data_IF_975512583117
#
_entry.id   IF_975512583117
#
_cell.length_a   1.000
_cell.length_b   1.000
_cell.length_c   1.000
_cell.angle_alpha   90.00
_cell.angle_beta   90.00
_cell.angle_gamma   90.00
#
_symmetry.space_group_name_H-M   'P 1'
#
loop_
_entity.id
_entity.type
_entity.pdbx_description
1 polymer ?
#
# COMPACT_ATOMS: atom_id res chain seq x y z
N UNK A 1 4.90 2.86 -12.64
CA UNK A 1 4.64 2.50 -13.50
C UNK A 1 4.09 0.74 -13.72
N UNK A 2 5.27 0.05 -13.69
CA UNK A 2 4.77 -1.90 -13.91
C UNK A 2 3.45 -2.07 -13.02
N UNK A 3 3.72 -1.85 -11.46
CA UNK A 3 2.59 -2.34 -11.00
C UNK A 3 1.33 -2.21 -11.79
N UNK A 4 0.39 -0.82 -11.38
CA UNK A 4 -0.38 -0.19 -12.24
C UNK A 4 -0.82 -1.11 -13.68
N UNK A 5 0.17 -1.65 -14.74
CA UNK A 5 0.34 -1.73 -15.68
C UNK A 5 -0.28 -3.29 -15.58
N UNK A 6 0.48 -3.86 -14.56
CA UNK A 6 -0.14 -5.26 -14.59
C UNK A 6 -1.43 -5.49 -13.98
N UNK A 7 -1.73 -4.65 -13.17
CA UNK A 7 -2.99 -4.44 -12.38
C UNK A 7 -4.38 -3.97 -13.35
N UNK A 8 -3.91 -3.39 -14.09
CA UNK A 8 -5.08 -3.11 -15.08
C UNK A 8 -4.93 -4.37 -16.29
N UNK A 9 -4.20 -4.76 -16.85
CA UNK A 9 -4.30 -6.39 -17.51
C UNK A 9 -4.67 -7.20 -16.73
N UNK A 10 -4.30 -7.48 -15.75
CA UNK A 10 -5.04 -8.32 -14.99
C UNK A 10 -6.39 -8.65 -14.70
N UNK A 11 -7.16 -7.26 -14.95
CA UNK A 11 -8.51 -6.41 -14.71
C UNK A 11 -9.07 -7.23 -15.98
N UNK A 12 -8.52 -6.50 -17.33
CA UNK A 12 -9.09 -6.36 -18.77
C UNK A 12 -9.07 -8.26 -18.47
N UNK A 13 -7.85 -9.20 -18.24
CA UNK A 13 -8.01 -10.54 -18.88
C UNK A 13 -9.33 -11.27 -18.01
N UNK A 14 -9.46 -10.77 -16.40
CA UNK A 14 -10.47 -11.50 -15.75
C UNK A 14 -12.36 -11.11 -16.49
N UNK A 15 -12.30 -9.97 -17.07
CA UNK A 15 -13.36 -9.79 -17.75
C UNK A 15 -13.23 -10.18 -19.04
N UNK A 16 -12.13 -10.29 -19.95
CA UNK A 16 -12.17 -10.69 -21.23
C UNK A 16 -13.31 -11.92 -21.83
N UNK A 17 -13.65 -11.81 -22.78
CA UNK A 17 -14.68 -13.03 -22.74
C UNK A 17 -15.46 -13.51 -21.71
N UNK A 18 -16.11 -12.89 -20.68
CA UNK A 18 -17.26 -13.10 -20.24
C UNK A 18 -18.26 -11.97 -19.65
N UNK A 19 -17.72 -10.91 -20.18
CA UNK A 19 -18.44 -9.60 -19.90
C UNK A 19 -18.32 -8.86 -21.18
N UNK A 20 -19.35 -7.76 -22.18
CA UNK A 20 -19.14 -7.24 -23.37
C UNK A 20 -17.41 -6.02 -23.04
N UNK A 21 -17.20 -6.08 -24.42
CA UNK A 21 -15.56 -5.87 -24.53
C UNK A 21 -16.10 -4.10 -24.08
N UNK A 22 -17.06 -3.25 -24.16
CA UNK A 22 -17.14 -1.87 -24.02
C UNK A 22 -17.06 -1.68 -22.39
N UNK A 23 -17.67 -2.77 -21.61
CA UNK A 23 -17.51 -2.44 -20.02
C UNK A 23 -16.38 -3.19 -19.63
N UNK A 24 -15.75 -4.01 -20.45
CA UNK A 24 -14.11 -4.77 -19.98
C UNK A 24 -13.22 -3.36 -20.40
N UNK A 25 -13.44 -2.73 -21.23
CA UNK A 25 -12.73 -1.14 -21.59
C UNK A 25 -13.07 -0.35 -20.62
N UNK A 26 -14.35 -0.12 -20.16
CA UNK A 26 -14.22 0.72 -19.10
C UNK A 26 -13.85 0.58 -17.51
N UNK A 27 -14.12 -0.98 -16.93
CA UNK A 27 -13.46 -1.04 -15.62
C UNK A 27 -12.26 -0.52 -16.37
N UNK A 28 -11.25 -1.21 -17.36
CA UNK A 28 -9.97 -0.64 -17.16
C UNK A 28 -9.74 0.44 -17.46
N UNK A 29 -10.40 1.02 -18.20
CA UNK A 29 -10.04 2.55 -17.52
C UNK A 29 -10.35 3.17 -16.25
N UNK A 30 -11.23 2.40 -15.47
CA UNK A 30 -11.58 2.66 -14.09
C UNK A 30 -10.20 2.69 -13.25
N UNK A 31 -9.83 1.05 -13.66
CA UNK A 31 -8.76 0.86 -13.08
C UNK A 31 -7.42 1.78 -13.13
N UNK A 32 -7.34 2.30 -14.14
CA UNK A 32 -6.27 2.47 -14.97
C UNK A 32 -6.30 4.19 -13.97
N UNK A 33 -7.43 5.09 -13.82
CA UNK A 33 -6.99 6.30 -12.95
C UNK A 33 -7.42 5.90 -11.27
N UNK A 34 -7.76 4.66 -11.01
CA UNK A 34 -7.99 4.30 -10.00
C UNK A 34 -6.29 4.28 -9.08
N UNK A 35 -5.51 3.64 -9.79
CA UNK A 35 -3.89 4.02 -9.88
C UNK A 35 -3.09 4.65 -10.28
N UNK A 36 -4.26 6.07 -10.06
CA UNK A 36 -3.43 7.77 -10.32
C UNK A 36 -2.42 7.66 -11.81
N UNK A 37 -3.16 7.68 -12.59
CA UNK A 37 -2.78 7.44 -13.97
C UNK A 37 -2.19 9.03 -14.42
N UNK A 38 -2.66 10.32 -13.77
CA UNK A 38 -1.30 11.16 -14.13
C UNK A 38 -0.43 11.26 -13.35
N UNK A 39 -0.36 11.14 -11.83
CA UNK A 39 0.60 10.83 -10.61
C UNK A 39 0.40 9.39 -9.96
N UNK A 40 1.85 8.76 -10.62
CA UNK A 40 2.51 6.70 -9.95
C UNK A 40 3.25 7.93 -8.98
N UNK A 41 2.90 7.62 -7.56
CA UNK A 41 3.46 8.18 -6.26
C UNK A 41 3.35 6.59 -5.77
N UNK A 42 4.43 5.59 -5.85
CA UNK A 42 4.84 4.31 -5.42
C UNK A 42 4.10 4.38 -4.02
N UNK A 43 2.93 4.31 -3.84
CA UNK A 43 2.72 4.09 -1.97
C UNK A 43 2.72 2.40 -2.22
N UNK A 44 3.18 1.72 -1.00
CA UNK A 44 2.86 0.85 -0.72
C UNK A 44 1.48 -0.18 -0.74
N UNK A 45 0.40 1.04 -0.38
CA UNK A 45 -0.87 0.10 -0.62
C UNK A 45 -0.80 -0.03 -2.24
N UNK A 46 -0.54 0.45 -3.42
CA UNK A 46 -0.65 -0.10 -4.91
C UNK A 46 0.18 -1.84 -4.78
N UNK A 47 1.39 -1.52 -4.22
CA UNK A 47 1.87 -3.04 -4.06
C UNK A 47 1.35 -4.20 -3.19
N UNK A 48 0.38 -3.82 -2.41
CA UNK A 48 0.01 -4.88 -0.91
C UNK A 48 -1.25 -5.47 -2.24
N UNK A 49 -2.04 -4.70 -2.75
CA UNK A 49 -3.09 -4.55 -3.50
C UNK A 49 -2.77 -5.33 -4.49
N UNK A 50 -1.76 -5.24 -5.59
CA UNK A 50 -1.37 -5.68 -6.68
C UNK A 50 -1.17 -7.61 -6.74
N UNK A 51 -0.80 -7.71 -5.19
CA UNK A 51 -0.44 -9.10 -4.95
C UNK A 51 -2.09 -9.57 -5.26
N UNK A 52 -2.77 -9.26 -4.10
CA UNK A 52 -4.31 -9.80 -4.16
C UNK A 52 -5.02 -9.66 -5.35
N UNK A 53 -5.06 -8.57 -6.16
CA UNK A 53 -5.56 -8.48 -7.65
C UNK A 53 -4.56 -9.74 -8.12
N UNK A 54 -3.45 -10.33 -8.31
CA UNK A 54 -3.17 -10.91 -8.96
C UNK A 54 -4.21 -12.42 -8.47
N UNK A 55 -3.58 -12.36 -7.85
CA UNK A 55 -4.22 -13.90 -6.98
C UNK A 55 -5.51 -13.87 -7.59
N UNK A 56 -6.78 -12.89 -7.23
CA UNK A 56 -8.41 -12.70 -7.91
C UNK A 56 -8.40 -13.09 -8.94
N UNK A 57 -7.29 -12.65 -10.15
CA UNK A 57 -7.32 -12.62 -11.31
C UNK A 57 -7.04 -13.98 -12.06
N UNK A 58 -5.85 -14.58 -11.25
CA UNK A 58 -5.90 -15.78 -11.40
C UNK A 58 -6.86 -16.72 -10.95
N UNK A 59 -7.54 -16.49 -9.80
CA UNK A 59 -8.47 -17.13 -9.53
C UNK A 59 -9.69 -17.38 -10.43
N UNK A 60 -9.92 -15.72 -10.69
CA UNK A 60 -11.25 -15.85 -11.88
C UNK A 60 -11.04 -16.75 -13.10
N UNK A 61 -9.87 -17.02 -13.62
CA UNK A 61 -9.44 -17.08 -14.73
C UNK A 61 -9.89 -18.51 -14.74
N UNK A 62 -9.03 -19.23 -13.99
CA UNK A 62 -9.24 -20.99 -13.14
C UNK A 62 -10.42 -20.93 -12.95
N UNK A 63 -11.28 -20.61 -12.68
CA UNK A 63 -12.83 -20.84 -12.42
C UNK A 63 -13.44 -21.04 -14.00
N UNK A 64 -14.64 -22.05 -13.88
CA UNK A 64 -14.56 -23.50 -12.97
C UNK A 64 -13.19 -24.41 -12.74
N UNK A 65 -12.85 -24.96 -12.11
CA UNK A 65 -12.11 -25.28 -11.66
C UNK A 65 -12.44 -26.93 -12.22
N UNK A 66 -11.37 -27.43 -13.74
CA UNK A 66 -11.61 -28.77 -14.03
C UNK A 66 -11.52 -30.00 -13.28
N UNK A 67 -10.38 -30.03 -12.49
CA UNK A 67 -9.60 -31.00 -11.46
C UNK A 67 -9.09 -30.56 -10.44
N UNK A 68 -9.12 -31.63 -9.42
CA UNK A 68 -8.65 -30.82 -8.13
C UNK A 68 -7.09 -30.43 -7.87
N UNK A 69 -5.84 -30.69 -8.81
CA UNK A 69 -5.51 -30.19 -8.82
C UNK A 69 -5.16 -28.84 -9.79
N UNK A 70 -5.98 -28.69 -10.23
CA UNK A 70 -6.09 -26.98 -10.52
C UNK A 70 -6.67 -25.79 -9.22
N UNK A 71 -7.46 -26.55 -9.01
CA UNK A 71 -7.68 -25.55 -7.30
C UNK A 71 -6.74 -25.83 -6.36
N UNK A 72 -6.03 -27.11 -6.33
CA UNK A 72 -4.72 -27.04 -5.17
C UNK A 72 -4.00 -25.52 -5.89
N UNK A 73 -3.29 -25.65 -6.94
CA UNK A 73 -2.52 -24.54 -7.59
C UNK A 73 -3.15 -23.41 -7.66
N UNK A 74 -4.26 -22.70 -7.84
CA UNK A 74 -5.35 -21.59 -7.67
C UNK A 74 -5.04 -21.47 -6.05
N UNK A 75 -5.45 -22.34 -5.06
CA UNK A 75 -4.60 -21.92 -3.67
C UNK A 75 -3.82 -21.49 -3.54
N UNK A 76 -2.82 -22.61 -3.31
CA UNK A 76 -1.42 -22.23 -3.11
C UNK A 76 -0.56 -21.14 -4.15
N UNK A 77 -1.25 -20.13 -4.82
CA UNK A 77 -1.08 -19.19 -6.04
C UNK A 77 -2.15 -17.99 -4.47
N UNK A 78 -2.91 -18.26 -4.24
CA UNK A 78 -3.52 -17.48 -3.41
C UNK A 78 -3.07 -16.55 -1.89
N UNK A 79 -2.63 -18.39 -1.52
CA UNK A 79 -1.68 -17.91 0.02
C UNK A 79 -0.72 -17.81 -0.45
N UNK A 80 0.50 -17.57 -1.33
CA UNK A 80 1.42 -17.09 -1.41
C UNK A 80 1.37 -15.40 -1.76
N UNK A 81 0.46 -15.21 -2.82
CA UNK A 81 -0.09 -13.99 -2.83
C UNK A 81 -0.14 -12.88 -1.47
N UNK A 82 -1.27 -13.45 -1.01
CA UNK A 82 -1.86 -13.23 0.46
C UNK A 82 -0.89 -12.68 1.52
N UNK A 83 0.46 -13.52 2.05
CA UNK A 83 1.49 -13.75 2.63
C UNK A 83 2.04 -12.31 1.91
N UNK A 84 2.84 -12.32 0.78
CA UNK A 84 3.10 -10.95 -0.10
C UNK A 84 2.72 -9.89 0.46
N UNK A 85 1.25 -9.60 0.17
CA UNK A 85 0.47 -8.68 0.44
C UNK A 85 0.55 -8.04 2.05
N UNK A 86 0.55 -9.24 2.88
CA UNK A 86 0.50 -8.82 4.10
C UNK A 86 1.34 -8.80 4.57
N UNK A 87 2.94 -8.99 4.33
CA UNK A 87 4.15 -8.67 4.33
C UNK A 87 4.32 -7.13 3.88
N UNK A 88 3.96 -6.86 2.67
CA UNK A 88 4.15 -5.20 2.13
C UNK A 88 2.95 -4.27 2.58
N UNK A 89 1.65 -4.46 3.49
CA UNK A 89 1.02 -3.89 3.97
C UNK A 89 -0.34 -4.66 4.93
N UNK A 90 0.23 -5.11 6.00
CA UNK A 90 -0.40 -6.21 6.84
C UNK A 90 -1.96 -5.35 6.98
N UNK A 91 -2.12 -4.83 7.19
CA UNK A 91 -3.68 -3.82 7.23
C UNK A 91 -4.49 -4.56 5.90
N UNK A 92 -3.91 -4.45 4.54
CA UNK A 92 -4.41 -4.85 3.60
C UNK A 92 -4.72 -6.27 3.34
N UNK A 93 -3.12 -6.96 3.68
CA UNK A 93 -3.00 -8.17 3.36
C UNK A 93 -4.12 -9.11 4.09
N UNK A 94 -3.97 -8.88 5.14
CA UNK A 94 -4.80 -9.67 6.27
C UNK A 94 -6.16 -9.74 5.81
N UNK A 95 -6.90 -8.68 5.40
CA UNK A 95 -8.46 -8.99 4.43
C UNK A 95 -8.25 -9.60 3.32
N UNK A 96 -7.15 -9.65 2.25
CA UNK A 96 -6.74 -10.74 1.41
C UNK A 96 -6.83 -12.03 2.11
N UNK A 97 -5.92 -12.25 3.13
CA UNK A 97 -5.73 -13.50 3.81
C UNK A 97 -6.97 -13.99 4.15
N UNK A 98 -7.77 -13.26 4.84
CA UNK A 98 -9.70 -13.74 5.31
C UNK A 98 -10.24 -13.87 4.05
N UNK A 99 -10.12 -13.07 2.86
CA UNK A 99 -10.94 -12.91 1.79
C UNK A 99 -10.99 -14.88 1.34
N UNK A 100 -9.93 -14.83 0.81
CA UNK A 100 -9.32 -15.68 0.01
C UNK A 100 -10.03 -17.44 1.04
N UNK A 101 -9.45 -17.71 2.26
CA UNK A 101 -9.81 -17.94 3.10
C UNK A 101 -11.08 -18.65 3.42
N UNK A 102 -11.96 -17.50 3.63
CA UNK A 102 -13.56 -17.81 3.62
C UNK A 102 -14.09 -18.58 2.16
N UNK A 103 -13.47 -18.08 1.04
CA UNK A 103 -13.72 -18.32 -0.08
C UNK A 103 -13.41 -20.13 -0.28
N UNK A 104 -12.09 -20.75 -0.12
CA UNK A 104 -11.20 -21.45 0.35
C UNK A 104 -12.03 -23.02 1.16
N UNK A 105 -12.77 -21.68 2.25
CA UNK A 105 -13.71 -22.99 3.41
C UNK A 105 -15.24 -23.66 2.85
N UNK A 106 -15.28 -22.67 1.64
CA UNK A 106 -16.71 -22.83 1.32
C UNK A 106 -17.58 -23.53 0.27
N UNK A 107 -15.65 -23.65 -0.83
CA UNK A 107 -15.83 -23.97 -2.06
C UNK A 107 -15.35 -25.85 -1.88
N UNK A 108 -16.63 -26.44 -2.44
CA UNK A 108 -16.40 -27.58 -2.88
C UNK A 108 -15.04 -28.76 -2.96
N UNK A 109 -14.47 -28.33 -3.51
CA UNK A 109 -13.04 -28.83 -3.28
C UNK A 109 -12.23 -28.42 -2.12
N UNK A 110 -12.70 -27.86 -1.04
CA UNK A 110 -12.11 -27.45 0.16
C UNK A 110 -11.34 -28.11 0.86
N UNK A 111 -11.11 -29.12 0.57
CA UNK A 111 -9.46 -29.70 1.56
C UNK A 111 -8.70 -29.50 0.55
N UNK A 112 -8.59 -29.78 -0.86
CA UNK A 112 -7.47 -29.42 -1.36
C UNK A 112 -7.57 -27.92 -1.04
N UNK A 113 -8.29 -27.09 -2.00
CA UNK A 113 -7.63 -25.74 -1.56
C UNK A 113 -7.31 -25.17 -0.32
N UNK A 114 -7.52 -25.64 0.81
CA UNK A 114 -7.04 -25.24 2.50
C UNK A 114 -5.58 -26.14 2.14
N UNK A 115 -5.14 -27.82 1.67
CA UNK A 115 -4.20 -27.97 1.57
C UNK A 115 -2.89 -26.90 0.97
N UNK A 116 -3.81 -26.33 -0.38
CA UNK A 116 -2.80 -25.48 -1.32
C UNK A 116 -2.67 -24.22 -0.95
N UNK A 117 -3.24 -23.47 -0.10
CA UNK A 117 -3.46 -22.45 0.76
C UNK A 117 -2.84 -22.07 1.91
N UNK A 118 -2.40 -23.32 2.54
CA UNK A 118 -1.37 -23.38 3.73
C UNK A 118 0.08 -23.61 2.57
N UNK A 119 0.21 -24.68 2.00
CA UNK A 119 1.39 -24.65 0.87
C UNK A 119 1.78 -23.37 0.35
N UNK A 120 1.27 -22.65 0.11
CA UNK A 120 1.58 -21.20 -0.56
C UNK A 120 1.57 -20.05 0.37
N UNK A 121 1.14 -20.31 1.24
CA UNK A 121 1.14 -19.57 2.53
C UNK A 121 2.52 -19.87 3.46
N UNK A 122 2.95 -21.56 3.58
CA UNK A 122 4.29 -21.30 3.47
C UNK A 122 5.32 -21.37 2.95
N UNK A 123 5.23 -21.06 1.43
CA UNK A 123 5.83 -20.62 0.35
C UNK A 123 6.31 -19.13 0.75
N UNK A 124 5.23 -18.30 0.84
CA UNK A 124 4.99 -17.09 0.81
C UNK A 124 6.31 -16.93 2.58
N UNK A 125 5.85 -17.24 3.49
CA UNK A 125 6.74 -17.21 4.81
C UNK A 125 8.59 -17.28 4.27
N UNK A 126 9.02 -19.05 3.95
CA UNK A 126 9.63 -19.30 3.46
C UNK A 126 10.77 -17.89 2.32
N UNK A 127 9.53 -17.16 1.55
CA UNK A 127 10.89 -16.37 0.69
C UNK A 127 10.87 -15.10 1.58
N UNK A 128 9.50 -14.77 2.36
CA UNK A 128 10.00 -13.47 3.18
C UNK A 128 10.87 -13.83 4.14
N UNK A 129 10.83 -14.76 4.73
CA UNK A 129 12.11 -15.37 5.69
C UNK A 129 13.27 -15.35 5.43
N UNK A 130 13.61 -15.56 3.91
CA UNK A 130 14.94 -15.17 2.33
C UNK A 130 15.02 -13.79 2.32
N UNK A 131 13.91 -13.36 2.86
CA UNK A 131 14.85 -11.47 2.06
C UNK A 131 14.95 -10.80 3.28
N UNK A 132 13.87 -11.03 4.34
CA UNK A 132 13.92 -10.42 5.57
C UNK A 132 14.64 -10.55 7.29
N UNK A 133 14.87 -11.75 6.79
CA UNK A 133 15.19 -13.01 8.06
C UNK A 133 13.77 -13.20 9.46
N UNK A 134 14.65 -13.29 10.52
CA UNK A 134 13.29 -13.51 11.30
C UNK A 134 13.99 -11.68 12.27
N UNK A 135 13.57 -11.27 11.74
CA UNK A 135 13.61 -9.64 12.83
C UNK A 135 12.26 -9.76 13.91
N UNK A 136 12.10 -9.90 15.00
CA UNK A 136 11.34 -9.88 15.49
C UNK A 136 10.43 -8.68 15.56
N UNK A 137 11.54 -7.55 15.79
CA UNK A 137 11.09 -5.97 15.28
C UNK A 137 10.35 -6.22 14.02
N UNK A 138 10.93 -6.49 12.81
CA UNK A 138 10.01 -6.20 11.50
C UNK A 138 8.57 -6.90 11.84
N UNK A 139 8.48 -7.84 12.18
CA UNK A 139 6.65 -8.62 13.00
C UNK A 139 5.97 -7.18 13.42
N UNK A 140 6.86 -6.97 14.64
CA UNK A 140 5.92 -6.47 15.92
C UNK A 140 5.72 -4.91 15.34
N UNK A 141 6.33 -4.45 14.12
CA UNK A 141 5.92 -3.36 13.68
C UNK A 141 4.89 -3.29 12.65
N UNK A 142 5.33 -4.72 11.75
CA UNK A 142 3.88 -4.81 11.04
C UNK A 142 2.43 -5.55 11.42
N UNK A 143 2.75 -6.05 12.65
CA UNK A 143 1.28 -6.65 13.65
C UNK A 143 0.82 -5.54 14.20
N UNK A 144 1.04 -4.53 14.75
CA UNK A 144 0.65 -3.15 15.40
C UNK A 144 -0.28 -2.22 14.85
N UNK A 145 -1.60 -3.11 14.65
CA UNK A 145 -2.68 -1.96 14.21
C UNK A 145 -3.99 -0.88 14.83
N UNK A 146 -3.21 -1.26 16.18
CA UNK A 146 -4.45 -1.00 17.23
C UNK A 146 -5.22 0.71 17.09
N UNK A 147 -4.02 1.36 17.04
CA UNK A 147 -5.16 2.54 16.86
C UNK A 147 -6.09 3.00 16.02
N UNK A 148 -5.43 2.44 14.87
CA UNK A 148 -6.40 2.90 13.37
C UNK A 148 -7.50 2.08 13.44
N UNK A 149 -7.90 1.20 14.24
CA UNK A 149 -8.93 -0.10 13.58
C UNK A 149 -10.17 0.66 14.79
N UNK A 150 -10.03 1.34 15.50
CA UNK A 150 -10.98 2.36 16.23
C UNK A 150 -11.93 2.80 14.97
N UNK A 151 -10.92 3.64 13.82
CA UNK A 151 -11.86 3.94 12.86
C UNK A 151 -13.14 3.36 12.11
N UNK A 152 -12.50 2.07 12.23
CA UNK A 152 -13.73 1.20 11.28
C UNK A 152 -14.99 0.71 12.63
N UNK A 153 -14.90 1.55 13.82
CA UNK A 153 -15.88 0.79 14.53
C UNK A 153 -16.61 1.80 14.65
N UNK A 154 -16.57 3.26 13.74
CA UNK A 154 -18.35 3.86 13.30
C UNK A 154 -18.04 3.52 11.90
N UNK A 155 -19.93 3.15 12.08
CA UNK A 155 -20.26 3.12 10.78
C UNK A 155 -20.84 4.29 10.02
N UNK A 156 -20.56 5.29 10.28
CA UNK A 156 -20.44 6.45 9.14
C UNK A 156 -19.48 6.77 8.47
N UNK A 157 -18.69 5.91 8.76
CA UNK A 157 -17.01 5.80 8.07
C UNK A 157 -17.06 4.86 6.83
N UNK A 158 -17.60 4.17 6.77
CA UNK A 158 -18.33 3.19 5.92
C UNK A 158 -19.02 3.60 4.85
N UNK A 159 -19.20 5.11 4.44
CA UNK A 159 -19.77 5.29 3.46
C UNK A 159 -18.53 6.22 2.79
N UNK A 160 -17.04 5.72 2.87
CA UNK A 160 -16.12 6.50 2.51
C UNK A 160 -15.68 5.69 1.18
N UNK A 161 -15.49 6.38 -0.06
CA UNK A 161 -15.05 6.43 -1.35
C UNK A 161 -16.50 5.27 -2.10
N UNK A 162 -17.08 5.61 -1.67
CA UNK A 162 -19.13 5.09 -1.97
C UNK A 162 -18.76 3.16 -2.87
N UNK A 163 -17.77 2.68 -1.49
CA UNK A 163 -17.36 1.43 -1.99
C UNK A 163 -19.01 0.33 -1.79
N UNK A 164 -19.56 1.48 -1.08
CA UNK A 164 -20.95 0.05 -0.24
C UNK A 164 -21.72 0.44 -1.56
N UNK A 165 -22.04 1.25 -2.60
CA UNK A 165 -23.47 1.84 -3.56
C UNK A 165 -23.06 0.45 -4.61
N UNK A 166 -21.90 0.00 -5.29
CA UNK A 166 -21.91 -1.33 -6.15
C UNK A 166 -22.50 -2.41 -5.22
N UNK A 167 -22.22 -2.71 -3.82
CA UNK A 167 -22.56 -3.84 -3.28
C UNK A 167 -24.04 -3.71 -2.83
N UNK A 168 -24.45 -2.75 -2.56
CA UNK A 168 -26.20 -2.64 -2.73
C UNK A 168 -26.80 -2.68 -4.17
N UNK A 169 -26.23 -2.19 -5.55
CA UNK A 169 -26.88 -2.21 -6.43
C UNK A 169 -27.22 -3.64 -6.73
N UNK A 170 -25.91 -4.79 -6.42
CA UNK A 170 -25.46 -6.05 -7.06
C UNK A 170 -25.87 -7.10 -5.69
N UNK A 171 -25.79 -6.81 -4.61
CA UNK A 171 -26.58 -7.61 -3.65
C UNK A 171 -27.87 -7.85 -3.98
N UNK A 172 -28.89 -7.19 -3.80
CA UNK A 172 -30.41 -7.88 -3.84
C UNK A 172 -30.78 -8.97 -5.01
N UNK A 173 -29.93 -8.51 -6.29
CA UNK A 173 -30.29 -9.84 -7.26
C UNK A 173 -29.03 -11.01 -6.72
N UNK A 174 -28.19 -10.83 -6.89
CA UNK A 174 -27.29 -12.10 -6.35
C UNK A 174 -27.49 -12.79 -5.25
N UNK A 175 -28.31 -12.17 -3.96
CA UNK A 175 -28.74 -13.11 -3.03
C UNK A 175 -30.04 -14.61 -3.42
N UNK A 176 -30.58 -13.94 -4.47
CA UNK A 176 -31.76 -14.56 -4.76
C UNK A 176 -31.07 -15.70 -6.13
N UNK A 177 -29.56 -15.73 -6.61
CA UNK A 177 -29.30 -16.57 -7.44
C UNK A 177 -28.15 -17.30 -7.11
N UNK A 178 -27.72 -17.76 -5.77
CA UNK A 178 -26.40 -17.52 -4.97
C UNK A 178 -26.06 -18.69 -5.46
N UNK A 179 -27.05 -19.82 -5.55
CA UNK A 179 -26.11 -21.07 -5.95
C UNK A 179 -25.23 -20.89 -7.42
N UNK A 180 -25.64 -19.75 -8.13
CA UNK A 180 -24.63 -19.41 -9.49
C UNK A 180 -23.62 -19.10 -9.13
N UNK A 181 -23.57 -17.44 -8.27
CA UNK A 181 -23.08 -16.50 -8.41
C UNK A 181 -22.53 -16.15 -6.59
N UNK A 182 -22.55 -17.55 -5.85
CA UNK A 182 -21.81 -17.67 -4.57
C UNK A 182 -20.49 -17.39 -4.54
N UNK A 183 -19.64 -18.06 -4.97
CA UNK A 183 -18.02 -17.60 -5.23
C UNK A 183 -17.67 -16.35 -5.67
N UNK A 184 -17.96 -15.78 -6.61
CA UNK A 184 -17.84 -14.80 -7.23
C UNK A 184 -18.53 -13.76 -6.21
N UNK A 185 -19.60 -13.60 -5.17
CA UNK A 185 -20.18 -12.93 -4.22
C UNK A 185 -19.12 -12.66 -3.07
N UNK A 186 -18.61 -13.95 -2.61
CA UNK A 186 -17.95 -13.95 -1.36
C UNK A 186 -16.75 -12.88 -1.54
N UNK A 187 -16.09 -12.99 -2.60
CA UNK A 187 -14.91 -12.19 -3.38
C UNK A 187 -15.69 -10.53 -3.33
N UNK A 188 -16.46 -10.57 -4.03
CA UNK A 188 -16.96 -9.13 -4.40
C UNK A 188 -17.34 -8.46 -2.85
N UNK A 189 -18.15 -9.45 -1.85
CA UNK A 189 -18.14 -8.53 -0.40
C UNK A 189 -16.82 -8.66 0.41
N UNK A 190 -15.84 -9.16 -0.15
CA UNK A 190 -14.29 -9.22 0.43
C UNK A 190 -13.32 -8.04 -0.12
N UNK A 191 -13.78 -7.88 -1.45
CA UNK A 191 -13.51 -6.79 -2.18
C UNK A 191 -13.76 -5.07 -1.76
N UNK A 192 -15.00 -5.70 -1.47
CA UNK A 192 -15.63 -3.89 -0.77
C UNK A 192 -15.14 -3.83 0.77
N UNK A 193 -15.42 -4.86 1.72
CA UNK A 193 -14.60 -4.68 2.92
C UNK A 193 -12.94 -4.22 3.04
N UNK A 194 -12.06 -4.89 2.05
CA UNK A 194 -11.32 -4.42 1.42
C UNK A 194 -10.65 -2.94 1.36
N UNK A 195 -11.61 -2.48 0.25
CA UNK A 195 -12.07 -1.36 -0.45
C UNK A 195 -12.34 -0.14 1.31
N UNK A 196 -12.75 -0.23 1.80
CA UNK A 196 -13.11 0.32 3.26
C UNK A 196 -12.37 0.09 4.40
N UNK A 197 -12.24 -0.79 4.46
CA UNK A 197 -10.66 -1.30 5.27
C UNK A 197 -9.56 -0.50 5.21
N UNK A 198 -9.11 -0.55 3.86
CA UNK A 198 -7.91 0.25 3.35
C UNK A 198 -7.89 1.72 3.09
N UNK A 199 -9.09 2.24 2.94
CA UNK A 199 -9.51 3.66 2.71
C UNK A 199 -9.46 3.98 4.59
N UNK A 200 -9.81 3.43 5.27
CA UNK A 200 -10.17 3.68 7.06
C UNK A 200 -8.66 3.32 7.82
N UNK A 201 -7.84 2.41 7.33
CA UNK A 201 -6.63 2.41 7.99
C UNK A 201 -5.67 2.41 7.75
N UNK A 202 -5.41 2.66 6.18
CA UNK A 202 -3.95 3.23 5.60
C UNK A 202 -3.39 4.95 5.41
N UNK A 203 -2.21 4.71 5.49
CA UNK A 203 -1.67 5.69 5.78
C UNK A 203 -1.86 6.92 4.41
N UNK A 204 -2.68 6.28 3.55
CA UNK A 204 -3.13 7.20 2.21
C UNK A 204 -4.15 7.82 2.85
N UNK A 205 -4.03 9.13 2.01
CA UNK A 205 -5.22 10.31 2.25
C UNK A 205 -6.25 9.59 1.67
N UNK A 206 -7.60 9.80 3.00
CA UNK A 206 -8.67 8.66 2.59
C UNK A 206 -9.51 8.97 1.15
N UNK A 207 -9.63 10.16 0.54
CA UNK A 207 -10.42 11.04 -0.15
C UNK A 207 -9.76 10.66 -1.25
N UNK A 208 -8.83 9.99 -1.75
CA UNK A 208 -7.64 9.53 -2.77
C UNK A 208 -7.36 7.88 -2.94
N UNK A 209 -7.99 7.27 -1.13
CA UNK A 209 -8.09 5.75 -1.17
C UNK A 209 -9.03 4.70 -1.98
N UNK A 210 -9.38 5.02 -3.45
CA UNK A 210 -9.90 4.34 -3.96
C UNK A 210 -9.34 3.68 -5.28
N UNK A 211 -8.39 2.58 -4.58
CA UNK A 211 -7.30 1.35 -5.70
C UNK A 211 -8.45 0.01 -5.85
N UNK A 212 -9.65 -0.06 -5.43
CA UNK A 212 -10.62 -0.79 -5.53
C UNK A 212 -11.51 -0.88 -6.37
N UNK A 213 -12.05 0.01 -7.06
CA UNK A 213 -13.05 0.56 -7.61
C UNK A 213 -12.86 -0.04 -9.12
N UNK A 214 -12.01 -0.16 -9.52
CA UNK A 214 -11.82 -1.23 -10.72
C UNK A 214 -11.79 -2.68 -10.73
N UNK A 215 -11.30 -3.36 -9.34
CA UNK A 215 -11.82 -4.49 -9.51
C UNK A 215 -12.64 -5.08 -8.80
N UNK A 216 -13.51 -4.21 -7.66
CA UNK A 216 -14.74 -4.11 -7.06
C UNK A 216 -16.05 -4.22 -8.36
N UNK A 217 -15.71 -3.19 -9.08
CA UNK A 217 -16.96 -3.16 -10.18
C UNK A 217 -16.52 -4.48 -11.61
N UNK A 218 -15.35 -4.88 -11.64
CA UNK A 218 -14.93 -6.16 -12.36
C UNK A 218 -15.76 -7.25 -11.75
N UNK A 219 -15.62 -7.49 -10.55
CA UNK A 219 -16.88 -8.48 -9.39
C UNK A 219 -18.07 -7.98 -9.73
N UNK A 220 -18.72 -7.12 -9.90
CA UNK A 220 -20.27 -6.77 -10.19
C UNK A 220 -20.29 -7.05 -11.26
N UNK A 221 -19.87 -6.68 -12.04
CA UNK A 221 -20.30 -7.29 -13.64
C UNK A 221 -20.11 -9.03 -14.24
N UNK A 222 -19.04 -9.01 -13.23
CA UNK A 222 -18.96 -10.92 -13.41
C UNK A 222 -19.93 -11.57 -12.67
N UNK A 223 -20.70 -11.08 -11.59
CA UNK A 223 -21.90 -11.43 -10.63
C UNK A 223 -22.70 -11.35 -11.56
N UNK A 224 -23.49 -10.30 -12.22
CA UNK A 224 -24.43 -9.19 -12.85
C UNK A 224 -24.58 -10.77 -14.71
N UNK A 225 -23.64 -10.90 -15.30
CA UNK A 225 -23.09 -11.77 -16.41
C UNK A 225 -23.09 -13.19 -16.17
N UNK A 226 -22.83 -13.76 -14.99
CA UNK A 226 -23.22 -15.01 -14.39
C UNK A 226 -24.60 -15.57 -14.52
N UNK A 227 -25.42 -14.14 -13.88
CA UNK A 227 -27.03 -14.95 -13.73
C UNK A 227 -27.72 -14.37 -14.73
N UNK A 228 -27.15 -13.68 -15.91
CA UNK A 228 -28.26 -13.14 -16.89
C UNK A 228 -28.72 -13.88 -17.49
N UNK A 229 -28.46 -15.69 -18.08
CA UNK A 229 -29.72 -16.45 -18.32
C UNK A 229 -30.65 -16.81 -17.63
N UNK A 230 -30.37 -16.68 -16.18
CA UNK A 230 -31.14 -17.70 -15.60
C UNK A 230 -32.06 -16.60 -14.99
N UNK A 231 -32.53 -15.05 -15.19
CA UNK A 231 -33.51 -14.14 -15.27
C UNK A 231 -34.47 -14.85 -16.11
N UNK A 232 -35.77 -15.10 -15.00
CA UNK A 232 -36.80 -15.73 -15.73
C UNK A 232 -37.97 -14.57 -15.63
N UNK A 233 -38.26 -13.95 -14.47
CA UNK A 233 -39.11 -12.68 -14.09
C UNK A 233 -39.11 -11.68 -14.57
N UNK A 234 -39.77 -11.19 -14.95
CA UNK A 234 -40.07 -9.59 -15.89
C UNK A 234 -39.20 -8.55 -14.93
N UNK A 235 -39.33 -8.84 -13.59
CA UNK A 235 -39.05 -7.67 -12.33
C UNK A 235 -37.63 -7.56 -12.48
N UNK A 236 -37.28 -9.34 -12.55
CA UNK A 236 -35.91 -9.48 -12.33
C UNK A 236 -35.14 -9.36 -13.94
N UNK A 237 -35.56 -9.19 -14.73
CA UNK A 237 -34.89 -8.93 -16.02
C UNK A 237 -34.77 -7.01 -15.93
N UNK A 238 -35.80 -6.38 -15.42
CA UNK A 238 -35.61 -4.99 -15.29
C UNK A 238 -34.74 -4.17 -14.52
N UNK A 239 -34.64 -4.39 -13.21
CA UNK A 239 -34.01 -4.26 -12.12
C UNK A 239 -32.59 -4.95 -12.48
N UNK A 240 -32.33 -5.91 -13.20
CA UNK A 240 -30.84 -6.26 -13.65
C UNK A 240 -30.17 -4.75 -15.00
N UNK A 241 -30.94 -4.74 -16.23
CA UNK A 241 -31.11 -3.78 -16.69
C UNK A 241 -30.70 -2.69 -16.01
N UNK A 242 -31.17 -2.17 -14.96
CA UNK A 242 -31.02 -0.94 -14.17
C UNK A 242 -29.67 -1.01 -13.50
N UNK A 243 -29.63 -2.23 -12.95
CA UNK A 243 -28.27 -2.10 -11.85
C UNK A 243 -27.05 -2.06 -13.38
N UNK A 244 -26.99 -2.89 -14.56
CA UNK A 244 -26.44 -2.72 -15.39
C UNK A 244 -26.07 -1.10 -15.68
N UNK A 245 -27.13 -0.60 -15.87
CA UNK A 245 -27.12 0.88 -16.40
C UNK A 245 -26.31 1.83 -15.45
N UNK A 246 -26.28 1.42 -14.01
CA UNK A 246 -26.60 2.72 -12.89
C UNK A 246 -24.98 2.12 -12.46
N UNK A 247 -24.59 0.87 -12.79
CA UNK A 247 -23.03 0.58 -12.86
C UNK A 247 -21.89 1.17 -13.90
N UNK A 248 -22.72 1.14 -15.10
CA UNK A 248 -21.84 2.32 -15.80
C UNK A 248 -21.89 3.45 -15.73
N UNK A 249 -22.86 4.48 -15.14
CA UNK A 249 -22.98 5.62 -14.99
C UNK A 249 -21.91 5.88 -13.26
N UNK A 250 -21.83 4.93 -12.87
CA UNK A 250 -21.20 5.29 -11.79
C UNK A 250 -20.12 5.15 -11.89
N UNK A 251 -19.34 3.90 -13.11
CA UNK A 251 -18.09 3.88 -13.19
C UNK A 251 -17.42 4.83 -13.91
N UNK A 252 -18.23 5.54 -14.78
CA UNK A 252 -17.56 7.09 -15.75
C UNK A 252 -17.81 8.28 -14.43
N UNK A 253 -18.50 8.65 -13.36
CA UNK A 253 -18.43 9.04 -12.19
C UNK A 253 -17.46 8.64 -11.90
N UNK A 254 -16.64 7.66 -11.34
CA UNK A 254 -15.78 7.45 -10.51
C UNK A 254 -14.51 7.27 -11.25
N UNK A 255 -14.56 7.22 -12.91
CA UNK A 255 -13.57 7.48 -13.57
C UNK A 255 -13.11 9.23 -13.75
N UNK A 256 -14.30 9.88 -13.56
CA UNK A 256 -14.02 11.65 -13.19
C UNK A 256 -13.58 11.62 -11.77
N UNK A 257 -13.93 11.10 -11.10
CA UNK A 257 -13.46 11.80 -9.72
C UNK A 257 -11.89 11.33 -9.60
N UNK A 258 -11.83 10.29 -10.01
CA UNK A 258 -10.38 9.25 -10.16
C UNK A 258 -9.59 10.39 -10.57
N UNK A 259 -9.86 10.89 -11.95
CA UNK A 259 -8.77 11.63 -12.58
C UNK A 259 -8.60 12.97 -12.16
N UNK A 260 -9.53 13.99 -11.69
CA UNK A 260 -9.99 15.23 -11.05
C UNK A 260 -8.44 14.68 -9.80
N UNK A 261 -8.88 13.35 -8.94
CA UNK A 261 -7.71 12.94 -7.75
C UNK A 261 -6.89 13.00 -8.02
N UNK A 262 -6.14 12.14 -9.19
CA UNK A 262 -5.14 12.00 -9.82
C UNK A 262 -4.49 13.45 -10.05
N UNK A 263 -4.69 14.25 -11.03
CA UNK A 263 -4.70 15.40 -10.62
C UNK A 263 -4.49 16.09 -9.58
N UNK A 264 -5.08 16.60 -8.82
CA UNK A 264 -5.33 17.05 -7.50
C UNK A 264 -3.85 16.26 -6.58
N UNK A 265 -3.29 15.23 -6.45
CA UNK A 265 -2.23 14.81 -6.04
C UNK A 265 -1.39 15.34 -7.28
N UNK A 266 -1.47 14.86 -7.84
CA UNK A 266 -0.22 15.40 -8.71
C UNK A 266 -0.08 17.21 -8.60
N UNK A 267 -1.12 18.01 -8.29
CA UNK A 267 -1.00 19.22 -7.60
C UNK A 267 -0.28 19.36 -6.33
N UNK A 268 -0.85 18.40 -5.47
CA UNK A 268 -0.01 18.77 -4.15
C UNK A 268 0.99 17.98 -3.71
N UNK A 269 1.60 17.26 -4.66
CA UNK A 269 3.07 16.89 -4.61
C UNK A 269 3.81 18.21 -5.50
N UNK A 270 3.01 19.25 -6.05
CA UNK A 270 3.53 20.34 -6.50
C UNK A 270 2.76 21.79 -5.49
N UNK A 271 1.85 21.38 -4.48
CA UNK A 271 1.62 22.58 -3.74
C UNK A 271 1.89 23.37 -2.93
N UNK A 272 3.24 22.57 -2.46
CA UNK A 272 4.36 23.19 -1.47
C UNK A 272 5.09 23.84 -2.02
N UNK A 273 5.23 23.40 -3.40
CA UNK A 273 6.24 23.86 -4.22
C UNK A 273 6.53 24.21 -5.51
N UNK A 274 7.10 25.40 -6.49
CA UNK A 274 7.42 25.57 -7.32
C UNK A 274 7.54 25.08 -8.41
N UNK A 275 6.80 23.74 -9.48
CA UNK A 275 7.76 23.07 -10.27
C UNK A 275 8.60 23.78 -11.31
N UNK A 276 8.71 25.14 -11.11
CA UNK A 276 10.33 25.56 -11.61
C UNK A 276 11.32 25.72 -10.94
N UNK A 277 11.16 24.65 -9.97
CA UNK A 277 12.72 24.81 -9.33
C UNK A 277 12.71 23.01 -8.99
N UNK A 278 12.98 22.21 -9.71
CA UNK A 278 13.60 21.31 -10.02
C UNK A 278 14.88 21.22 -9.92
N UNK A 279 15.25 20.59 -9.03
CA UNK A 279 16.98 20.64 -8.99
C UNK A 279 17.21 19.25 -9.01
N UNK A 280 18.58 19.05 -10.10
CA UNK A 280 19.41 17.64 -10.21
C UNK A 280 20.14 17.92 -9.32
N UNK A 281 19.34 16.70 -8.52
CA UNK A 281 21.34 15.78 -7.85
C UNK A 281 22.45 15.63 -8.82
N UNK A 282 23.52 16.49 -7.98
CA UNK A 282 25.14 16.36 -8.44
C UNK A 282 25.71 15.23 -7.66
N UNK A 283 25.63 15.20 -6.66
CA UNK A 283 26.01 14.20 -5.72
C UNK A 283 26.06 12.48 -6.44
N UNK A 284 27.10 11.43 -7.09
CA UNK A 284 27.36 10.41 -7.06
C UNK A 284 26.75 9.71 -5.80
N UNK A 285 26.15 8.84 -5.77
CA UNK A 285 25.21 8.07 -6.88
C UNK A 285 24.20 8.25 -7.49
N UNK A 286 23.71 9.33 -6.91
CA UNK A 286 22.14 9.73 -7.12
C UNK A 286 22.34 11.17 -8.29
N UNK A 287 23.55 11.52 -8.65
CA UNK A 287 23.51 11.98 -9.87
C UNK A 287 22.61 12.42 -10.89
N UNK A 288 21.87 13.22 -11.38
CA UNK A 288 20.45 12.96 -12.26
C UNK A 288 19.53 12.73 -11.53
N UNK A 289 19.28 12.76 -10.31
CA UNK A 289 18.16 12.53 -9.62
C UNK A 289 17.13 13.81 -9.46
N UNK A 290 16.08 13.83 -9.49
CA UNK A 290 15.16 15.18 -9.35
C UNK A 290 14.79 15.10 -7.95
N UNK A 291 15.35 16.45 -7.18
CA UNK A 291 14.62 16.79 -5.88
C UNK A 291 14.49 18.34 -5.73
N UNK A 292 13.74 18.47 -4.81
CA UNK A 292 12.67 20.05 -4.60
C UNK A 292 14.42 21.20 -4.51
N UNK A 293 14.54 22.01 -5.15
CA UNK A 293 15.56 22.69 -5.16
C UNK A 293 16.15 23.19 -3.73
N UNK A 294 15.04 23.84 -2.71
CA UNK A 294 15.98 23.69 -1.37
C UNK A 294 16.41 22.53 -0.80
N UNK A 295 15.78 21.39 -0.71
CA UNK A 295 15.99 20.12 -0.30
C UNK A 295 17.60 19.63 -0.97
N UNK A 296 17.42 19.07 -2.53
CA UNK A 296 18.74 19.04 -3.20
C UNK A 296 19.81 19.50 -3.26
N UNK A 297 20.00 21.05 -2.92
CA UNK A 297 20.81 22.02 -2.54
C UNK A 297 21.37 21.39 -1.55
N UNK A 298 20.83 21.10 -0.23
CA UNK A 298 21.00 21.53 0.55
C UNK A 298 21.27 19.48 0.83
N UNK A 299 20.83 18.91 0.38
CA UNK A 299 21.81 17.36 0.78
C UNK A 299 23.08 17.24 -0.47
N UNK A 300 23.21 17.86 -1.48
CA UNK A 300 24.45 17.82 -2.38
C UNK A 300 25.35 18.67 -1.21
N UNK A 301 25.05 19.67 -1.17
CA UNK A 301 26.29 20.47 0.07
C UNK A 301 26.61 19.50 1.21
N UNK A 302 25.49 19.42 1.94
CA UNK A 302 25.87 18.22 3.06
C UNK A 302 26.24 16.92 2.91
N UNK A 303 25.93 16.35 1.83
CA UNK A 303 26.72 14.79 1.32
C UNK A 303 28.23 15.31 0.84
N UNK A 304 28.66 16.67 0.63
CA UNK A 304 29.90 17.25 -0.06
C UNK A 304 30.53 17.35 1.29
N UNK A 305 29.58 18.32 2.47
CA UNK A 305 30.84 18.19 3.86
C UNK A 305 30.71 16.93 4.30
N UNK A 306 29.98 16.15 4.35
CA UNK A 306 30.44 14.31 5.16
C UNK A 306 31.31 13.83 4.03
N UNK A 307 31.67 13.98 3.04
CA UNK A 307 32.80 13.43 1.79
C UNK A 307 34.37 13.93 2.18
N UNK A 308 33.98 15.51 2.62
CA UNK A 308 35.48 16.08 3.01
C UNK A 308 36.00 16.05 4.07
N UNK A 309 34.85 15.88 5.21
CA UNK A 309 35.07 16.49 6.76
C UNK A 309 34.53 15.05 7.43
N UNK A 310 34.28 14.28 7.34
CA UNK A 310 33.43 13.54 8.28
C UNK A 310 34.69 11.72 7.90
N UNK A 311 35.65 11.87 8.39
CA UNK A 311 35.76 10.46 8.29
C UNK A 311 35.25 8.86 8.14
N UNK A 312 35.26 8.08 7.02
CA UNK A 312 34.70 7.21 6.94
C UNK A 312 34.53 6.18 7.97
N UNK A 313 35.61 5.78 9.26
CA UNK A 313 35.21 5.42 10.03
C UNK A 313 34.45 5.97 11.17
N UNK A 314 34.17 7.09 11.22
CA UNK A 314 33.32 8.00 12.26
C UNK A 314 31.77 7.14 11.86
N UNK A 315 31.04 6.84 12.83
CA UNK A 315 29.64 6.79 12.84
C UNK A 315 28.87 7.94 12.72
N UNK A 316 27.78 7.82 11.19
CA UNK A 316 26.71 8.68 10.64
C UNK A 316 25.87 8.56 11.00
N UNK A 317 24.78 9.44 12.27
CA UNK A 317 23.58 9.35 12.28
C UNK A 317 22.70 10.33 11.14
N UNK A 318 21.41 9.75 10.16
CA UNK A 318 20.72 11.07 10.08
C UNK A 318 19.54 10.65 10.65
N UNK A 319 18.97 11.48 11.02
CA UNK A 319 17.80 11.56 11.27
C UNK A 319 16.99 12.14 9.98
N UNK A 320 15.70 11.48 10.13
CA UNK A 320 14.33 11.71 9.21
C UNK A 320 14.50 11.52 7.78
N UNK A 321 13.99 11.88 7.14
CA UNK A 321 13.65 12.35 5.50
C UNK A 321 14.76 12.42 4.75
N UNK A 322 15.90 12.58 5.57
CA UNK A 322 17.28 12.93 4.73
C UNK A 322 18.03 11.48 4.67
N UNK A 323 17.69 10.20 4.77
CA UNK A 323 18.54 8.83 4.49
C UNK A 323 18.91 8.84 3.25
N UNK A 324 18.34 9.82 1.91
CA UNK A 324 19.48 9.74 0.86
C UNK A 324 20.65 9.98 0.93
N UNK A 325 21.53 10.87 2.23
CA UNK A 325 22.52 11.38 2.46
C UNK A 325 23.77 9.74 2.50
N UNK A 326 22.84 8.97 3.22
CA UNK A 326 23.74 7.29 3.06
C UNK A 326 24.34 6.68 1.73
N UNK A 327 22.97 6.80 1.31
CA UNK A 327 23.07 6.61 -0.61
C UNK A 327 24.49 7.77 -1.33
N UNK A 328 23.91 9.14 -0.93
CA UNK A 328 24.73 9.71 -2.12
C UNK A 328 26.12 10.16 -1.32
N UNK A 329 26.44 9.20 0.10
CA UNK A 329 27.92 9.78 0.86
C UNK A 329 28.35 8.17 0.66
N UNK A 330 27.70 7.20 0.24
CA UNK A 330 28.20 5.19 0.23
C UNK A 330 28.78 4.98 1.63
N UNK A 331 27.86 5.14 2.95
CA UNK A 331 28.10 4.91 3.93
C UNK A 331 27.05 4.21 4.24
N UNK A 332 27.02 3.24 5.57
CA UNK A 332 26.44 2.55 5.90
C UNK A 332 25.19 3.38 7.10
N UNK A 333 24.47 3.05 6.97
CA UNK A 333 23.41 3.54 8.17
C UNK A 333 23.68 2.87 9.23
N UNK A 334 23.55 4.29 10.10
CA UNK A 334 23.53 3.68 11.83
C UNK A 334 22.70 2.45 11.96
N UNK A 335 23.59 1.76 12.58
CA UNK A 335 23.05 0.55 13.11
C UNK A 335 22.44 0.77 14.74
N UNK A 336 20.76 0.15 14.71
CA UNK A 336 20.01 -0.46 15.71
C UNK A 336 18.81 1.08 16.30
N UNK A 337 19.27 1.65 15.35
CA UNK A 337 17.59 2.68 15.42
C UNK A 337 16.79 2.44 14.32
N UNK A 338 15.33 2.07 14.55
CA UNK A 338 14.62 1.58 13.39
C UNK A 338 14.78 3.24 12.27
N UNK A 339 14.93 2.69 11.38
CA UNK A 339 14.93 3.72 10.01
C UNK A 339 12.72 4.35 9.80
N UNK A 340 13.55 5.69 10.56
CA UNK A 340 11.98 6.91 10.58
C UNK A 340 12.10 7.35 8.94
N UNK A 341 10.68 7.16 8.21
CA UNK A 341 10.10 7.72 7.53
C UNK A 341 9.42 8.24 7.81
N UNK A 342 9.11 9.83 7.71
CA UNK A 342 7.97 10.74 7.90
C UNK A 342 7.42 10.67 9.02
N UNK A 343 6.66 11.29 10.14
CA UNK A 343 5.43 11.47 11.10
C UNK A 343 5.37 9.88 11.77
N UNK A 344 6.61 9.18 11.43
CA UNK A 344 5.74 7.74 12.50
C UNK A 344 6.93 7.96 13.53
N UNK A 345 7.38 8.45 14.39
CA UNK A 345 8.30 7.98 16.10
C UNK A 345 7.63 6.67 16.00
N UNK A 346 8.57 5.74 16.47
CA UNK A 346 8.20 4.55 17.28
C UNK A 346 7.02 5.56 18.50
N UNK A 347 5.55 4.26 18.43
CA UNK A 347 4.99 4.20 19.56
C UNK A 347 5.57 4.56 20.90
N UNK A 348 4.74 5.54 22.09
CA UNK A 348 5.21 5.54 23.30
C UNK A 348 5.20 4.22 23.86
N UNK A 349 6.65 3.47 24.72
CA UNK A 349 6.54 2.32 25.04
C UNK A 349 8.14 1.65 24.49
N UNK A 350 8.21 0.24 24.32
CA UNK A 350 8.83 -0.60 24.54
C UNK A 350 9.73 -0.04 23.25
N UNK A 351 9.67 -0.03 22.27
CA UNK A 351 10.06 0.49 20.87
C UNK A 351 11.27 2.33 21.42
N UNK A 352 9.66 3.18 21.87
CA UNK A 352 10.79 4.34 22.16
C UNK A 352 12.14 4.21 22.84
N UNK A 353 11.56 3.23 24.57
CA UNK A 353 12.62 3.19 25.43
C UNK A 353 13.97 2.42 24.66
N UNK A 354 13.44 1.05 23.73
CA UNK A 354 14.89 0.68 23.28
C UNK A 354 15.43 1.55 22.33
N UNK A 355 14.59 2.43 21.70
CA UNK A 355 15.43 3.33 20.69
C UNK A 355 16.30 4.66 21.44
N UNK A 356 15.96 5.03 22.44
CA UNK A 356 16.46 5.92 23.36
C UNK A 356 17.91 5.59 24.00
N UNK A 357 17.60 4.29 24.57
CA UNK A 357 18.26 3.24 25.36
C UNK A 357 19.34 3.18 24.26
N UNK A 358 19.45 2.61 23.32
CA UNK A 358 20.35 2.65 21.83
C UNK A 358 21.26 3.47 21.83
N UNK A 359 20.64 4.87 21.64
CA UNK A 359 21.16 6.03 21.10
C UNK A 359 22.28 6.41 22.13
N UNK A 360 21.85 6.58 23.68
CA UNK A 360 21.99 6.76 24.44
C UNK A 360 23.65 5.71 24.64
N UNK A 361 23.43 5.06 24.51
CA UNK A 361 24.61 3.11 24.99
C UNK A 361 25.71 3.60 23.87
N UNK A 362 25.06 3.73 22.92
CA UNK A 362 25.89 3.97 21.73
C UNK A 362 25.87 5.37 21.04
N UNK A 363 26.49 6.44 21.13
CA UNK A 363 26.26 7.56 20.89
C UNK A 363 27.05 7.76 19.58
N UNK A 364 26.52 8.48 18.17
CA UNK A 364 27.05 8.39 17.32
C UNK A 364 27.99 9.70 17.12
N UNK A 365 29.00 9.21 16.07
CA UNK A 365 30.14 10.64 16.24
C UNK A 365 29.81 11.67 15.70
N UNK A 366 28.69 11.63 14.46
CA UNK A 366 27.79 12.85 13.99
C UNK A 366 26.53 12.32 13.69
N UNK A 367 25.87 13.73 14.10
CA UNK A 367 24.16 13.73 13.60
C UNK A 367 24.10 14.88 12.64
N UNK A 368 23.31 14.14 11.72
CA UNK A 368 22.19 15.08 10.27
C UNK A 368 21.38 14.94 10.89
N UNK A 369 20.54 16.42 11.15
CA UNK A 369 19.11 16.46 12.02
C UNK A 369 18.60 17.41 11.25
N UNK A 370 17.44 18.10 11.13
CA UNK A 370 16.70 18.89 10.59
C UNK A 370 15.79 19.70 11.72
N UNK A 371 16.07 21.49 11.50
CA UNK A 371 15.41 22.22 12.95
C UNK A 371 14.63 21.97 13.38
N UNK A 372 12.97 21.50 12.80
CA UNK A 372 12.39 20.87 13.30
C UNK A 372 12.11 19.34 13.89
N UNK A 373 13.15 18.62 13.44
CA UNK A 373 13.42 17.33 13.59
C UNK A 373 14.29 17.35 15.61
N UNK A 374 14.78 18.75 15.42
CA UNK A 374 15.43 18.90 17.08
C UNK A 374 14.29 19.40 18.14
N UNK A 375 13.64 20.02 17.21
CA UNK A 375 12.38 20.52 18.27
C UNK A 375 11.13 19.58 18.81
N UNK A 376 10.76 18.53 18.14
CA UNK A 376 10.10 17.62 17.60
C UNK A 376 10.53 16.30 18.36
N UNK A 377 11.59 15.93 17.77
CA UNK A 377 11.82 14.32 17.60
C UNK A 377 13.04 13.87 18.78
N UNK A 378 13.79 15.06 19.23
CA UNK A 378 14.66 14.78 20.11
C UNK A 378 13.94 14.82 21.44
N UNK A 379 13.32 15.81 21.21
CA UNK A 379 12.01 15.68 21.94
C UNK A 379 11.23 14.46 22.78
N UNK A 380 10.66 13.81 21.54
CA UNK A 380 9.93 12.72 21.43
C UNK A 380 10.59 11.58 22.10
N UNK A 381 11.98 11.25 22.05
CA UNK A 381 12.78 10.29 22.25
C UNK A 381 13.27 10.68 24.05
N UNK A 382 13.31 11.64 24.34
CA UNK A 382 13.73 12.51 25.71
C UNK A 382 15.11 12.21 25.81
N UNK A 383 15.72 12.83 24.75
CA UNK A 383 17.62 12.56 24.12
C UNK A 383 17.71 13.66 24.03
N UNK A 384 17.12 15.04 24.36
CA UNK A 384 17.11 16.11 23.55
C UNK A 384 18.42 17.12 24.61
N UNK A 385 18.59 16.72 25.98
CA UNK A 385 19.25 17.30 27.05
C UNK A 385 20.74 16.32 26.91
N UNK A 386 20.95 15.24 26.43
CA UNK A 386 21.97 14.62 26.47
C UNK A 386 22.53 14.59 25.09
N UNK A 387 21.97 15.60 23.83
CA UNK A 387 22.57 15.56 22.53
C UNK A 387 22.99 17.20 22.63
N UNK A 388 22.37 17.64 23.67
CA UNK A 388 22.78 19.10 23.92
C UNK A 388 24.51 19.35 24.52
N UNK A 389 24.21 17.95 25.23
CA UNK A 389 25.16 17.72 26.60
C UNK A 389 26.87 17.09 25.61
N UNK A 390 26.60 16.48 24.72
CA UNK A 390 27.64 15.59 24.32
C UNK A 390 27.37 16.02 22.83
N UNK A 391 27.23 16.95 22.30
CA UNK A 391 27.26 17.63 21.07
C UNK A 391 27.70 19.12 20.68
N UNK A 392 28.16 19.34 19.83
CA UNK A 392 28.49 20.66 19.13
C UNK A 392 27.90 21.00 17.91
N UNK A 393 27.45 22.27 17.35
CA UNK A 393 26.96 22.32 15.84
C UNK A 393 28.35 22.88 15.38
N UNK A 394 28.63 22.06 14.10
CA UNK A 394 29.31 22.07 13.17
C UNK A 394 29.09 22.71 11.90
N UNK A 395 27.90 22.75 11.30
CA UNK A 395 27.39 23.22 10.33
C UNK A 395 26.05 23.06 10.06
N UNK A 396 25.72 24.24 9.05
CA UNK A 396 24.46 24.64 8.92
C UNK A 396 23.88 24.62 7.05
N UNK A 397 23.26 24.00 6.73
CA UNK A 397 22.66 23.87 5.21
C UNK A 397 21.20 24.28 5.16
N UNK A 398 20.92 25.43 4.90
CA UNK A 398 19.29 25.33 5.09
C UNK A 398 18.43 25.06 6.16
N UNK A 399 17.68 24.02 6.46
CA UNK A 399 17.16 23.41 7.32
C UNK A 399 17.86 22.96 8.22
N UNK A 400 19.09 22.27 7.93
CA UNK A 400 19.49 21.15 8.46
C UNK A 400 21.10 20.98 9.30
N UNK A 401 21.01 21.38 9.97
CA UNK A 401 22.34 21.15 11.28
C UNK A 401 22.82 19.36 11.02
N UNK A 402 24.33 19.53 11.07
CA UNK A 402 25.19 18.83 11.44
C UNK A 402 26.03 18.84 13.01
N UNK A 403 26.03 18.39 13.48
CA UNK A 403 26.56 18.09 15.22
C UNK A 403 27.62 17.45 15.22
N UNK A 404 28.13 17.21 16.21
CA UNK A 404 29.48 16.39 16.29
C UNK A 404 29.84 15.86 17.65
N UNK A 405 29.75 15.00 17.98
CA UNK A 405 30.10 14.17 19.72
C UNK A 405 31.44 15.23 20.11
N UNK A 406 31.82 15.87 21.08
CA UNK A 406 32.80 16.26 21.89
C UNK A 406 33.20 15.90 23.26
N UNK A 407 32.05 15.05 23.78
CA UNK A 407 32.30 14.08 25.04
C UNK A 407 31.79 12.70 24.95
#
# INVERSE_FOLDING_TARGET
>A
MVVSSIVIAGIFVMLWKRVPLIFTALVSVLTLVSFYWPSSHPWYDHSAHLWGILALTLLIIARPFKQPRDCLYAAMFCGLMAVLSFFTKSNIGTIYVLMFFVFWIVHPNRWQALGGYCLGGLLGLGIMHGIVGFDKNFFEHSVWLTSRIQATLNPADWGVNFYWIPLALVLPLALRHLKICRDLLILFIGMTINGIFAALTGNMIRDVNFLLWGPQLALAFLILYAIKNELTVRWEKIFYYFNITSLIVLSVFFIRLGFQAGLNLRMWTHRFEDVKTNYVIQTPPLQGWNSQRRQGTAHDRIANFINTRIPKSDTLFVMNDMHALYAMTQRDSYRGVPLFISDAFPPAGRHRGYTRERLLSHLPDWIVLDFDSFNHELLHFDIRKEILFHYQPVAEYGSCLIIKKVR
#
